data_IF_275774188288
#
_entry.id   IF_275774188288
#
_cell.length_a   1.000
_cell.length_b   1.000
_cell.length_c   1.000
_cell.angle_alpha   90.00
_cell.angle_beta   90.00
_cell.angle_gamma   90.00
#
_symmetry.space_group_name_H-M   'P 1'
#
loop_
_entity.id
_entity.type
_entity.pdbx_description
1 polymer ?
#
# COMPACT_ATOMS: atom_id res chain seq x y z
N UNK A 1 -3.67 -2.76 -29.55
CA UNK A 1 -3.15 -1.56 -29.91
C UNK A 1 -2.95 -0.88 -29.05
N UNK A 2 -1.36 -1.48 -28.34
CA UNK A 2 -0.74 -0.73 -26.82
C UNK A 2 0.74 -1.34 -26.73
N UNK A 3 1.26 -0.11 -27.12
CA UNK A 3 3.23 -0.14 -26.78
C UNK A 3 3.26 0.92 -26.42
N UNK A 4 3.55 1.67 -25.77
CA UNK A 4 4.51 2.32 -25.65
C UNK A 4 5.75 1.27 -25.20
N UNK A 5 7.03 1.23 -25.92
CA UNK A 5 7.84 0.63 -26.02
C UNK A 5 9.21 1.73 -25.36
N UNK A 6 10.39 1.32 -25.09
CA UNK A 6 11.54 2.15 -24.57
C UNK A 6 11.49 3.46 -25.87
N UNK A 7 11.60 2.83 -26.92
CA UNK A 7 11.77 4.03 -27.86
C UNK A 7 10.72 5.32 -28.03
N UNK A 8 9.38 5.06 -28.11
CA UNK A 8 8.60 6.02 -27.51
C UNK A 8 8.57 7.12 -26.50
N UNK A 9 8.56 6.20 -25.14
CA UNK A 9 9.59 6.73 -23.87
C UNK A 9 10.88 8.09 -24.51
N UNK A 10 11.47 6.74 -25.46
CA UNK A 10 13.03 8.38 -25.45
C UNK A 10 12.26 9.81 -26.08
N UNK A 11 11.92 9.04 -27.23
CA UNK A 11 10.94 10.27 -28.09
C UNK A 11 10.31 11.09 -27.40
N UNK A 12 9.19 10.71 -26.29
CA UNK A 12 8.13 11.72 -25.47
C UNK A 12 8.87 12.34 -24.42
N UNK A 13 10.12 11.87 -23.91
CA UNK A 13 11.13 12.51 -22.77
C UNK A 13 11.97 13.93 -23.97
N UNK A 14 12.54 13.26 -25.09
CA UNK A 14 13.25 14.53 -26.03
C UNK A 14 12.32 15.75 -26.42
N UNK A 15 10.90 15.05 -27.11
CA UNK A 15 10.14 16.28 -27.30
C UNK A 15 9.25 17.21 -25.70
N UNK A 16 9.44 16.65 -24.65
CA UNK A 16 8.93 17.08 -23.40
C UNK A 16 10.25 17.94 -22.87
N UNK A 17 11.57 17.82 -23.09
CA UNK A 17 12.42 18.24 -23.21
C UNK A 17 12.83 19.53 -23.97
N UNK A 18 12.42 19.50 -25.15
CA UNK A 18 12.85 20.48 -26.21
C UNK A 18 11.60 21.85 -25.86
N UNK A 19 10.03 21.15 -25.28
CA UNK A 19 9.16 22.27 -25.58
C UNK A 19 9.35 22.85 -23.60
N UNK A 20 9.71 22.20 -22.70
CA UNK A 20 9.79 22.83 -21.55
C UNK A 20 11.37 23.15 -21.23
N UNK A 21 12.33 22.73 -22.04
CA UNK A 21 13.74 23.30 -22.07
C UNK A 21 14.30 21.62 -20.28
N UNK A 22 15.41 21.45 -20.50
CA UNK A 22 16.15 20.04 -19.70
C UNK A 22 16.40 20.92 -18.33
N UNK A 23 16.45 21.97 -18.55
CA UNK A 23 16.95 22.94 -16.56
C UNK A 23 15.11 22.81 -16.31
N UNK A 24 14.47 23.07 -16.87
CA UNK A 24 13.09 22.94 -16.20
C UNK A 24 12.47 21.64 -15.96
N UNK A 25 12.30 20.68 -16.87
CA UNK A 25 11.92 19.40 -16.32
C UNK A 25 13.21 19.08 -15.19
N UNK A 26 14.32 18.76 -15.11
CA UNK A 26 14.72 19.27 -13.97
C UNK A 26 14.63 19.40 -12.31
N UNK A 27 14.56 20.89 -12.86
CA UNK A 27 13.66 21.79 -11.68
C UNK A 27 12.58 21.38 -11.25
N UNK A 28 11.44 20.34 -11.99
CA UNK A 28 10.12 20.46 -11.70
C UNK A 28 10.17 19.22 -11.61
N UNK A 29 11.06 18.24 -11.81
CA UNK A 29 11.33 16.74 -11.07
C UNK A 29 12.10 16.71 -9.82
N UNK A 30 12.54 17.76 -9.52
CA UNK A 30 13.44 18.03 -8.06
C UNK A 30 12.73 17.99 -7.44
N UNK A 31 11.54 18.88 -7.20
CA UNK A 31 10.49 19.56 -6.66
C UNK A 31 9.20 18.79 -6.29
N UNK A 32 8.80 18.28 -7.52
CA UNK A 32 8.21 16.87 -7.21
C UNK A 32 8.78 16.00 -6.43
N UNK A 33 10.49 15.61 -6.95
CA UNK A 33 10.58 14.49 -5.82
C UNK A 33 10.71 14.59 -4.13
N UNK A 34 11.23 16.16 -4.22
CA UNK A 34 11.08 16.57 -2.83
C UNK A 34 9.59 16.70 -1.93
N UNK A 35 8.33 17.01 -2.68
CA UNK A 35 7.45 16.65 -2.60
C UNK A 35 6.50 15.56 -1.93
N UNK A 36 7.22 14.32 -3.24
CA UNK A 36 6.58 13.06 -3.10
C UNK A 36 7.51 12.08 -1.79
N UNK A 37 8.44 12.69 -1.57
CA UNK A 37 9.41 12.39 -0.65
C UNK A 37 8.97 12.66 0.77
N UNK A 38 8.23 14.14 0.98
CA UNK A 38 7.16 14.23 1.83
C UNK A 38 5.99 13.30 2.36
N UNK A 39 5.39 13.92 1.20
CA UNK A 39 4.46 13.23 1.35
C UNK A 39 4.48 11.72 1.94
N UNK A 40 5.21 11.02 1.39
CA UNK A 40 5.58 9.28 1.94
C UNK A 40 5.75 9.27 2.95
N UNK A 41 6.94 10.53 4.53
CA UNK A 41 7.23 10.72 5.04
C UNK A 41 5.87 10.63 5.96
N UNK A 42 4.74 11.43 5.22
CA UNK A 42 3.56 11.98 6.36
C UNK A 42 2.76 10.76 5.88
N UNK A 43 2.67 9.65 4.76
CA UNK A 43 1.82 7.98 4.98
C UNK A 43 2.45 7.58 5.65
N UNK A 44 3.98 7.21 6.00
CA UNK A 44 4.71 6.26 6.67
C UNK A 44 4.53 6.77 7.96
N UNK A 45 4.27 7.78 8.50
CA UNK A 45 4.25 7.94 10.20
C UNK A 45 2.71 7.90 10.36
N UNK A 46 1.69 8.20 9.33
CA UNK A 46 -0.13 7.66 9.10
C UNK A 46 -0.18 5.98 9.74
N UNK A 47 0.93 5.46 8.25
CA UNK A 47 0.88 4.04 8.50
C UNK A 47 1.41 3.63 9.47
N UNK A 48 2.36 4.33 10.16
CA UNK A 48 3.19 3.64 11.67
C UNK A 48 2.11 3.52 12.64
N UNK A 49 1.03 4.57 12.77
CA UNK A 49 0.10 4.67 13.83
C UNK A 49 -1.04 3.58 13.47
N UNK A 50 -1.36 3.63 12.15
CA UNK A 50 -2.59 2.72 11.80
C UNK A 50 -1.96 1.61 11.46
N UNK A 51 -0.26 0.89 11.44
CA UNK A 51 0.23 -0.42 11.63
C UNK A 51 0.20 -0.59 13.51
N UNK A 52 0.36 0.00 14.06
CA UNK A 52 0.36 -0.05 15.46
C UNK A 52 -1.21 -0.60 16.10
N UNK A 53 -2.53 0.17 15.13
CA UNK A 53 -3.75 -0.35 15.73
C UNK A 53 -3.91 -1.76 14.63
N UNK A 54 -3.10 -1.86 13.40
CA UNK A 54 -3.77 -2.90 12.95
C UNK A 54 -3.58 -4.30 12.60
N UNK A 55 -1.85 -3.94 14.39
CA UNK A 55 -1.44 -5.14 14.66
C UNK A 55 -2.67 -5.44 15.82
N UNK A 56 -2.96 -4.65 16.02
CA UNK A 56 -4.45 -4.18 17.05
C UNK A 56 -5.55 -5.50 16.63
N UNK A 57 -5.68 -5.42 15.54
CA UNK A 57 -6.68 -5.79 14.79
C UNK A 57 -6.42 -7.36 13.89
N UNK A 58 -5.06 -7.47 14.04
CA UNK A 58 -4.29 -8.82 14.08
C UNK A 58 -4.88 -10.15 15.08
N UNK A 59 -4.73 -9.15 16.12
CA UNK A 59 -4.59 -9.81 16.99
C UNK A 59 -6.31 -9.90 17.63
N UNK A 60 -7.05 -9.44 17.29
CA UNK A 60 -8.65 -9.31 17.03
C UNK A 60 -9.36 -10.47 16.47
N UNK A 61 -8.46 -10.84 15.59
CA UNK A 61 -8.94 -11.90 14.83
C UNK A 61 -8.46 -13.26 15.45
N UNK A 62 -7.11 -13.36 15.69
CA UNK A 62 -6.83 -14.79 16.55
C UNK A 62 -7.78 -15.04 17.74
N UNK A 63 -8.38 -14.18 18.44
CA UNK A 63 -8.54 -14.03 19.01
C UNK A 63 -10.74 -14.58 19.13
N UNK A 64 -11.29 -13.86 17.84
CA UNK A 64 -12.02 -14.27 17.36
C UNK A 64 -12.10 -15.99 17.29
N UNK A 65 -11.11 -15.93 16.51
CA UNK A 65 -10.93 -17.66 15.55
C UNK A 65 -10.92 -18.70 16.66
N UNK A 66 -9.92 -18.18 18.28
CA UNK A 66 -10.08 -19.18 19.10
C UNK A 66 -11.14 -19.35 19.57
N UNK A 67 -12.27 -18.47 20.17
CA UNK A 67 -13.71 -18.52 20.43
C UNK A 67 -14.42 -19.27 19.50
N UNK A 68 -14.33 -19.01 18.00
CA UNK A 68 -14.83 -19.99 17.03
C UNK A 68 -14.62 -21.37 17.00
N UNK A 69 -13.13 -21.68 17.55
CA UNK A 69 -12.83 -23.00 17.66
C UNK A 69 -12.91 -23.98 19.35
N UNK A 70 -13.38 -23.02 20.22
CA UNK A 70 -14.05 -23.58 21.46
C UNK A 70 -15.68 -23.53 21.46
N UNK A 71 -15.88 -22.60 20.23
CA UNK A 71 -17.54 -22.84 20.74
C UNK A 71 -17.78 -24.30 19.83
N UNK A 72 -17.09 -24.53 18.20
CA UNK A 72 -17.09 -25.38 17.71
C UNK A 72 -16.47 -26.81 18.60
N UNK A 73 -15.83 -26.91 19.34
CA UNK A 73 -15.23 -27.79 19.70
C UNK A 73 -16.08 -28.33 21.66
N UNK A 74 -17.04 -27.08 21.77
CA UNK A 74 -18.23 -26.96 22.44
C UNK A 74 -18.91 -28.19 22.30
N UNK A 75 -19.65 -27.72 20.99
CA UNK A 75 -20.04 -28.62 19.82
C UNK A 75 -20.45 -29.47 19.74
N UNK A 76 -19.08 -30.56 20.02
CA UNK A 76 -18.97 -31.87 19.63
C UNK A 76 -18.94 -32.75 20.73
N UNK A 77 -19.32 -31.97 22.08
CA UNK A 77 -19.15 -32.47 23.23
C UNK A 77 -20.47 -32.53 23.67
N UNK A 78 -21.88 -33.56 23.40
CA UNK A 78 -23.12 -33.58 23.73
C UNK A 78 -23.08 -35.26 23.66
N UNK A 79 -22.70 -35.86 24.51
CA UNK A 79 -23.11 -37.44 24.71
C UNK A 79 -24.57 -37.34 24.48
N UNK A 80 -25.37 -38.40 23.21
CA UNK A 80 -26.50 -38.65 23.35
C UNK A 80 -26.34 -39.37 24.24
N UNK A 81 -27.42 -39.47 25.32
CA UNK A 81 -27.76 -40.27 26.77
C UNK A 81 -29.19 -39.83 26.52
N UNK A 82 -30.33 -41.17 25.53
CA UNK A 82 -31.76 -41.45 26.05
C UNK A 82 -31.52 -42.82 27.47
#
# INVERSE_FOLDING_TARGET
MFGIGGAELLVILLVAGIILGPERLARVGREAGKFIRNAKAYFSSLSGELKTELDMLDELRDVTREADKTAGDFSLKTPPHS
#
